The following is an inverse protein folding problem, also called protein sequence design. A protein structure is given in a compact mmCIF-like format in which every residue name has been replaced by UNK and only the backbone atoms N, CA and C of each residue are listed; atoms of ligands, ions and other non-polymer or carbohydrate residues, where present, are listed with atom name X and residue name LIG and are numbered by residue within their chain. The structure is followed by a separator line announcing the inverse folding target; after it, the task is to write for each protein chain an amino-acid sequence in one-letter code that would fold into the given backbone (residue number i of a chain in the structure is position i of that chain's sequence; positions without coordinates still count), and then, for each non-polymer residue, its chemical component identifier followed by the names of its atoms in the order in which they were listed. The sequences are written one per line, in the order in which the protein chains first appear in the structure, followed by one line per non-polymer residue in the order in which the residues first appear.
data_IF_871144051147
#
_entry.id   IF_871144051147
#
_cell.length_a   1.000
_cell.length_b   1.000
_cell.length_c   1.000
_cell.angle_alpha   90.00
_cell.angle_beta   90.00
_cell.angle_gamma   90.00
#
_symmetry.space_group_name_H-M   'P 1'
#
loop_
_entity.id
_entity.type
_entity.pdbx_description
1 polymer ?
#
# COMPACT_ATOMS: atom_id res chain seq x y z
N UNK A 1 42.27 -9.14 -19.53
CA UNK A 1 41.59 -7.65 -20.31
C UNK A 1 40.53 -8.61 -20.80
N UNK A 2 39.40 -8.42 -19.14
CA UNK A 2 38.53 -7.16 -19.41
C UNK A 2 37.41 -7.48 -20.07
N UNK A 3 35.81 -7.82 -19.99
CA UNK A 3 35.25 -7.36 -19.19
C UNK A 3 34.15 -8.34 -18.49
N UNK A 4 33.66 -8.31 -17.45
CA UNK A 4 32.47 -8.48 -17.27
C UNK A 4 32.00 -7.67 -16.14
N UNK A 5 31.08 -6.87 -16.79
CA UNK A 5 30.82 -5.53 -16.01
C UNK A 5 29.44 -5.36 -16.25
N UNK A 6 27.97 -5.98 -15.32
CA UNK A 6 27.14 -5.22 -14.63
C UNK A 6 25.88 -5.16 -15.79
N UNK A 7 24.93 -6.29 -15.80
CA UNK A 7 23.71 -5.90 -16.22
C UNK A 7 22.82 -5.21 -14.66
N UNK A 8 23.41 -3.55 -14.80
CA UNK A 8 22.63 -3.06 -13.83
C UNK A 8 21.84 -2.73 -14.21
N UNK A 9 20.27 -3.67 -14.20
CA UNK A 9 19.08 -2.97 -14.35
C UNK A 9 19.24 -2.02 -13.15
N UNK A 10 19.10 -0.58 -12.93
CA UNK A 10 18.70 0.47 -12.14
C UNK A 10 17.34 0.00 -11.35
N UNK A 11 18.11 -0.47 -9.87
CA UNK A 11 17.11 -0.89 -8.85
C UNK A 11 16.11 0.41 -8.52
N UNK A 12 15.95 1.28 -9.03
CA UNK A 12 14.95 2.35 -9.27
C UNK A 12 13.67 1.52 -9.81
N UNK A 13 13.74 0.79 -10.73
CA UNK A 13 12.82 0.37 -11.15
C UNK A 13 12.47 -0.94 -10.33
N UNK A 14 12.75 -1.85 -10.43
CA UNK A 14 12.49 -3.14 -8.77
C UNK A 14 12.21 -2.01 -7.83
N UNK A 15 12.33 -1.21 -7.72
CA UNK A 15 11.90 -0.63 -5.91
C UNK A 15 10.30 0.17 -6.27
N UNK A 16 9.94 0.64 -7.80
CA UNK A 16 8.64 1.21 -7.60
C UNK A 16 7.64 0.30 -7.68
N UNK A 17 7.99 -1.09 -7.88
CA UNK A 17 6.57 -1.91 -8.47
C UNK A 17 6.11 -2.43 -6.75
N UNK A 18 6.97 -2.59 -5.80
CA UNK A 18 6.20 -3.25 -4.20
C UNK A 18 5.94 -1.58 -3.61
N UNK A 19 6.04 -0.71 -4.33
CA UNK A 19 5.31 0.63 -3.43
C UNK A 19 6.30 0.97 -2.83
N UNK A 20 8.36 0.74 -2.60
CA UNK A 20 8.62 1.90 -1.92
C UNK A 20 8.19 3.59 -2.32
N UNK A 21 8.70 3.97 -1.18
CA UNK A 21 8.50 5.75 -1.49
C UNK A 21 9.94 6.27 -2.21
N UNK A 22 10.16 7.59 -2.81
CA UNK A 22 11.39 7.81 -3.22
C UNK A 22 12.33 8.01 -1.93
N UNK A 23 12.26 8.06 -1.08
CA UNK A 23 13.08 8.46 0.06
C UNK A 23 13.27 7.01 0.94
N UNK A 24 13.28 5.81 0.45
CA UNK A 24 13.38 4.75 0.81
C UNK A 24 13.77 3.77 -0.13
N UNK A 25 13.90 4.74 -1.33
CA UNK A 25 14.63 4.00 -2.56
C UNK A 25 15.97 4.94 -2.65
N UNK A 26 16.20 5.83 -1.98
CA UNK A 26 17.34 6.48 -2.23
C UNK A 26 18.16 6.20 -0.79
N UNK A 27 17.54 5.75 0.58
CA UNK A 27 18.06 4.68 1.45
C UNK A 27 18.78 3.78 0.70
N UNK A 28 18.05 2.46 0.05
CA UNK A 28 18.32 1.63 -0.47
C UNK A 28 19.65 1.46 -1.16
N UNK A 29 19.69 2.37 -1.83
CA UNK A 29 20.64 3.11 -3.04
C UNK A 29 21.94 3.62 -2.03
N UNK A 30 22.13 3.67 -1.28
CA UNK A 30 23.10 3.88 0.01
C UNK A 30 23.33 3.02 0.91
N UNK A 31 22.71 1.58 1.30
CA UNK A 31 22.78 0.73 1.87
C UNK A 31 23.58 -0.27 1.05
N UNK A 32 23.39 0.40 -0.55
CA UNK A 32 24.37 -1.03 -1.33
C UNK A 32 25.42 -1.08 -1.43
N UNK A 33 25.58 0.30 -1.33
CA UNK A 33 27.47 0.85 -0.68
C UNK A 33 28.00 0.22 0.67
N UNK A 34 26.89 0.10 1.19
CA UNK A 34 27.51 -0.86 1.77
C UNK A 34 28.39 -2.53 2.61
N UNK A 35 29.39 -2.49 1.95
CA UNK A 35 29.77 -4.05 1.63
C UNK A 35 29.37 -5.12 3.14
N UNK A 36 28.96 -4.59 4.68
CA UNK A 36 29.30 -5.20 5.44
C UNK A 36 27.63 -5.52 6.36
N UNK A 37 27.18 -4.32 6.37
CA UNK A 37 25.36 -4.31 6.51
C UNK A 37 24.80 -4.26 6.19
N UNK A 38 25.02 -3.98 4.37
CA UNK A 38 23.82 -3.17 3.49
C UNK A 38 22.88 -4.55 3.35
N UNK A 39 23.53 -5.81 3.35
CA UNK A 39 21.80 -6.61 3.15
C UNK A 39 21.02 -6.85 4.02
N UNK A 40 21.91 -6.68 5.24
CA UNK A 40 20.92 -6.76 6.47
C UNK A 40 19.95 -5.52 6.54
N UNK A 41 20.32 -4.28 6.33
CA UNK A 41 19.61 -3.07 5.97
C UNK A 41 18.49 -3.11 5.01
N UNK A 42 18.93 -3.42 4.08
CA UNK A 42 18.20 -3.64 2.69
C UNK A 42 16.72 -4.65 3.30
N UNK A 43 17.25 -5.70 4.08
CA UNK A 43 16.37 -6.82 4.40
C UNK A 43 15.48 -6.19 5.45
N UNK A 44 15.90 -5.47 6.48
CA UNK A 44 15.07 -5.22 7.59
C UNK A 44 14.34 -3.20 6.79
N UNK A 45 14.13 -2.69 5.70
CA UNK A 45 13.32 -1.98 5.27
C UNK A 45 12.31 -2.72 4.78
N UNK A 46 13.10 -3.74 3.55
CA UNK A 46 11.66 -4.34 2.99
C UNK A 46 10.75 -4.87 3.92
N UNK A 47 11.18 -5.70 5.24
CA UNK A 47 10.42 -6.09 5.85
C UNK A 47 9.63 -5.44 6.77
N UNK A 48 10.10 -4.21 6.88
CA UNK A 48 9.81 -2.60 7.46
C UNK A 48 8.08 -2.14 6.38
N UNK A 49 8.99 -2.11 4.94
CA UNK A 49 7.71 -1.79 3.79
C UNK A 49 6.44 -3.15 4.02
N UNK A 50 6.72 -4.21 3.86
CA UNK A 50 6.03 -5.29 3.62
C UNK A 50 4.93 -5.03 5.16
N UNK A 51 5.43 -4.79 6.32
CA UNK A 51 4.11 -4.44 7.49
C UNK A 51 3.28 -3.24 7.07
N UNK A 52 3.93 -2.40 6.78
CA UNK A 52 3.12 -0.88 6.12
C UNK A 52 2.21 -1.38 5.31
N UNK A 53 2.36 -2.61 4.10
CA UNK A 53 1.86 -2.66 2.84
C UNK A 53 0.71 -3.58 3.60
N UNK A 54 0.64 -4.33 4.30
CA UNK A 54 0.00 -5.87 5.24
C UNK A 54 -0.87 -4.91 6.26
N UNK A 55 -0.64 -3.88 6.98
CA UNK A 55 -1.08 -2.83 7.80
C UNK A 55 -2.83 -1.92 6.68
N UNK A 56 -1.97 -1.84 5.59
CA UNK A 56 -2.86 -0.86 4.80
C UNK A 56 -3.78 -1.33 3.88
N UNK A 57 -3.37 -3.24 3.48
CA UNK A 57 -4.58 -3.66 3.20
C UNK A 57 -5.79 -3.77 3.70
N UNK A 58 -4.49 -4.69 5.35
CA UNK A 58 -5.83 -4.79 6.47
C UNK A 58 -7.05 -3.75 6.55
N UNK A 59 -6.48 -2.74 6.78
CA UNK A 59 -7.15 -1.44 6.87
C UNK A 59 -8.37 -1.19 5.64
N UNK A 60 -8.22 -1.45 4.26
CA UNK A 60 -8.41 -1.57 2.92
C UNK A 60 -9.49 -2.44 2.98
N UNK A 61 -9.37 -3.31 3.48
CA UNK A 61 -10.54 -4.91 3.64
C UNK A 61 -11.36 -4.76 4.41
N UNK A 62 -11.10 -3.85 5.49
CA UNK A 62 -11.94 -3.51 6.27
C UNK A 62 -13.23 -2.58 5.75
N UNK A 63 -12.87 -1.97 5.11
CA UNK A 63 -13.69 -0.67 4.82
C UNK A 63 -14.05 -1.20 3.23
N UNK A 64 -13.66 -2.05 2.66
CA UNK A 64 -14.36 -2.58 1.32
C UNK A 64 -15.21 -3.77 1.78
N UNK A 65 -15.37 -4.44 2.93
CA UNK A 65 -16.17 -5.17 3.35
C UNK A 65 -17.33 -4.77 4.39
N UNK A 66 -16.95 -3.86 4.59
CA UNK A 66 -18.49 -2.48 5.42
C UNK A 66 -19.00 -2.24 3.78
N UNK A 67 -18.54 -1.95 3.07
CA UNK A 67 -19.16 -1.63 1.60
C UNK A 67 -19.89 -2.24 0.85
N UNK A 68 -19.15 -3.48 0.66
CA UNK A 68 -19.73 -4.78 0.44
C UNK A 68 -20.81 -5.31 1.17
N UNK A 69 -21.41 -5.28 2.62
CA UNK A 69 -22.60 -5.14 2.93
C UNK A 69 -23.47 -3.96 2.88
N UNK A 70 -23.01 -3.18 2.36
CA UNK A 70 -23.94 -1.94 2.19
C UNK A 70 -24.68 -2.01 0.84
N UNK A 71 -23.76 -2.70 -0.41
CA UNK A 71 -23.68 -2.75 -1.42
C UNK A 71 -24.95 -4.19 -1.96
N UNK A 72 -24.92 -5.12 -0.69
CA UNK A 72 -25.72 -6.47 -1.17
C UNK A 72 -27.12 -5.71 0.04
N UNK A 73 -27.03 -4.80 0.46
CA UNK A 73 -28.56 -4.93 1.34
C UNK A 73 -29.03 -3.55 0.46
N UNK A 74 -28.08 -3.20 -0.79
CA UNK A 74 -28.90 -2.00 -1.48
C UNK A 74 -29.91 -2.94 -2.35
N UNK A 75 -31.08 -2.43 -2.95
CA UNK A 75 -32.09 -3.39 -3.83
C UNK A 75 -31.49 -2.83 -5.14
N UNK A 76 -31.02 -2.10 -5.06
CA UNK A 76 -30.07 -1.51 -6.58
C UNK A 76 -31.68 -0.42 -7.37
N UNK A 77 -32.66 -0.26 -7.10
CA UNK A 77 -34.05 0.22 -7.67
C UNK A 77 -34.93 0.58 -6.90
N UNK A 78 -35.35 1.88 -7.14
CA UNK A 78 -36.00 2.80 -6.06
C UNK A 78 -35.73 4.26 -5.95
N UNK A 79 -36.72 4.55 -4.84
CA UNK A 79 -35.64 6.18 -4.49
C UNK A 79 -34.88 6.47 -3.91
N UNK A 80 -33.85 7.14 -4.26
CA UNK A 80 -32.45 7.71 -3.57
C UNK A 80 -32.51 7.63 -2.04
N UNK A 81 -33.77 7.70 -1.59
CA UNK A 81 -34.23 8.09 0.02
C UNK A 81 -34.46 6.67 1.22
N UNK A 82 -34.45 5.64 -0.01
CA UNK A 82 -34.65 4.05 0.61
C UNK A 82 -33.32 3.33 0.19
N UNK A 83 -32.34 4.40 -0.30
CA UNK A 83 -30.73 3.51 -0.60
C UNK A 83 -30.34 3.50 0.81
N UNK A 84 -29.97 2.11 1.37
CA UNK A 84 -28.85 1.93 2.62
C UNK A 84 -27.93 2.47 2.76
N UNK A 85 -27.17 2.38 1.57
CA UNK A 85 -25.56 3.24 1.24
C UNK A 85 -25.50 4.79 1.40
N UNK A 86 -26.93 5.50 1.18
CA UNK A 86 -26.98 6.73 1.10
C UNK A 86 -27.18 7.34 3.14
N UNK A 87 -28.09 6.06 3.14
CA UNK A 87 -28.09 6.66 4.86
C UNK A 87 -27.32 6.32 5.82
N UNK A 88 -26.30 5.04 5.20
CA UNK A 88 -24.96 5.26 5.53
C UNK A 88 -23.96 6.08 5.93
N UNK A 89 -23.55 6.71 4.80
CA UNK A 89 -23.28 7.96 4.00
C UNK A 89 -23.61 9.16 5.11
N UNK A 90 -24.77 9.60 5.28
CA UNK A 90 -25.48 10.59 5.98
C UNK A 90 -25.13 10.54 7.31
N UNK A 91 -25.08 8.95 8.11
CA UNK A 91 -24.89 8.87 9.04
C UNK A 91 -23.53 8.97 9.82
N UNK A 92 -22.62 8.72 8.68
CA UNK A 92 -20.78 8.94 9.12
C UNK A 92 -20.39 10.76 9.17
N UNK A 93 -21.34 11.31 8.05
CA UNK A 93 -21.24 12.69 8.02
C UNK A 93 -21.64 13.36 8.75
N UNK A 94 -22.32 12.64 9.58
CA UNK A 94 -23.43 13.52 10.96
C UNK A 94 -21.89 13.71 12.06
N UNK A 95 -21.48 15.15 12.77
CA UNK A 95 -20.55 14.66 13.55
C UNK A 95 -20.99 14.24 15.02
N UNK A 96 -20.50 13.29 15.65
CA UNK A 96 -20.47 13.05 16.75
C UNK A 96 -20.60 13.83 17.66
N UNK A 97 -21.89 13.61 18.52
CA UNK A 97 -21.93 14.53 19.60
C UNK A 97 -20.91 14.37 20.96
#
# INVERSE_FOLDING_TARGET
MGWVEMDSVPIIRCAKEPGFSLEEIGDLLTLRNDRLHGVEGIEQRASKRLHELDRRIAQLTEMRDALAVLVEECPGSGEPEGCPILGDIRRAAAPAP
#
